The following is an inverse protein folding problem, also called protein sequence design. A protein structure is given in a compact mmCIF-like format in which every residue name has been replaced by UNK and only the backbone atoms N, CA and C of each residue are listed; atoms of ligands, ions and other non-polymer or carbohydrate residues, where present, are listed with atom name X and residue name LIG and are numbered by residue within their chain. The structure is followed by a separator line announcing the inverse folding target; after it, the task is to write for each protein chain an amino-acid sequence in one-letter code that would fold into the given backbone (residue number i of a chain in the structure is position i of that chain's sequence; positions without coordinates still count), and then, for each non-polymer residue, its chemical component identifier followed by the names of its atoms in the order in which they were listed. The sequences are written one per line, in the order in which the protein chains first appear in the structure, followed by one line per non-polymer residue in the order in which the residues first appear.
data_IF_669417941751
#
_entry.id   IF_669417941751
#
_cell.length_a   1.000
_cell.length_b   1.000
_cell.length_c   1.000
_cell.angle_alpha   90.00
_cell.angle_beta   90.00
_cell.angle_gamma   90.00
#
_symmetry.space_group_name_H-M   'P 1'
#
loop_
_entity.id
_entity.type
_entity.pdbx_description
1 polymer ?
#
# COMPACT_ATOMS: atom_id res chain seq x y z
N UNK A 1 18.66 10.23 -6.55
CA UNK A 1 17.49 9.63 -5.80
C UNK A 1 16.63 9.16 -7.25
N UNK A 2 17.01 7.57 -6.92
CA UNK A 2 16.51 6.57 -8.44
C UNK A 2 15.02 6.84 -8.14
N UNK A 3 14.30 7.09 -9.24
CA UNK A 3 12.85 6.66 -9.61
C UNK A 3 12.34 5.62 -8.69
N UNK A 4 12.74 4.50 -7.97
CA UNK A 4 12.36 3.44 -7.08
C UNK A 4 12.17 4.11 -5.81
N UNK A 5 13.38 4.77 -5.51
CA UNK A 5 13.17 5.32 -3.75
C UNK A 5 12.18 6.43 -3.90
N UNK A 6 11.61 7.58 -4.96
CA UNK A 6 10.16 8.25 -5.06
C UNK A 6 9.31 7.45 -4.91
N UNK A 7 8.82 6.10 -5.47
CA UNK A 7 7.75 5.66 -5.46
C UNK A 7 7.53 5.01 -4.03
N UNK A 8 8.61 4.74 -3.56
CA UNK A 8 8.79 3.81 -1.91
C UNK A 8 8.44 4.76 -1.23
N UNK A 9 8.92 6.63 -1.31
CA UNK A 9 9.21 7.48 -0.31
C UNK A 9 7.51 8.14 -0.68
N UNK A 10 6.84 7.55 -1.48
CA UNK A 10 5.19 8.36 -1.67
C UNK A 10 4.65 7.36 -0.94
N UNK A 11 4.49 5.80 -0.56
CA UNK A 11 3.72 4.49 0.19
C UNK A 11 4.11 4.67 1.47
N UNK A 12 5.50 4.27 1.59
CA UNK A 12 5.80 3.41 2.32
C UNK A 12 6.61 4.55 3.55
N UNK A 13 6.92 5.75 3.35
CA UNK A 13 7.36 6.73 4.16
C UNK A 13 6.89 7.60 5.56
N UNK A 14 6.59 7.10 6.17
CA UNK A 14 5.43 7.80 7.02
C UNK A 14 5.88 9.28 7.64
N UNK A 15 6.93 10.14 6.98
CA UNK A 15 7.24 11.45 7.14
C UNK A 15 6.64 12.10 5.69
N UNK A 16 6.21 11.20 4.82
CA UNK A 16 6.32 11.86 2.97
C UNK A 16 4.76 11.48 2.72
N UNK A 17 4.34 10.21 2.97
CA UNK A 17 3.43 9.91 2.39
C UNK A 17 1.79 10.47 3.35
N UNK A 18 0.40 10.40 2.64
CA UNK A 18 -0.57 11.41 2.66
C UNK A 18 -1.02 10.61 4.24
N UNK A 19 -0.58 9.63 5.33
CA UNK A 19 -0.82 9.40 6.11
C UNK A 19 0.65 10.10 7.30
N UNK A 20 1.24 11.38 6.99
CA UNK A 20 2.05 11.99 8.07
C UNK A 20 1.53 12.41 8.78
N UNK A 21 0.64 13.13 8.51
CA UNK A 21 0.07 13.98 9.35
C UNK A 21 -1.31 13.26 10.65
N UNK A 22 -1.30 12.11 10.80
CA UNK A 22 -2.42 11.55 11.60
C UNK A 22 -1.43 11.76 13.04
N UNK A 23 -1.88 11.08 13.66
CA UNK A 23 -1.41 11.44 15.20
C UNK A 23 -0.20 9.96 14.78
N UNK A 24 1.05 10.04 16.10
CA UNK A 24 1.87 9.29 15.80
C UNK A 24 1.43 7.51 16.10
N UNK A 25 0.31 7.89 16.92
CA UNK A 25 0.10 6.04 17.26
C UNK A 25 -0.67 5.53 16.45
N UNK A 26 -1.70 6.28 15.76
CA UNK A 26 -2.49 5.89 14.33
C UNK A 26 -1.53 5.47 12.81
N UNK A 27 -0.95 6.65 12.72
CA UNK A 27 -0.26 6.67 11.76
C UNK A 27 1.29 5.54 11.56
N UNK A 28 1.47 4.56 12.75
CA UNK A 28 2.15 3.67 13.62
C UNK A 28 1.30 2.24 13.09
N UNK A 29 -0.15 2.67 13.70
CA UNK A 29 -0.94 1.20 13.17
C UNK A 29 -1.17 1.13 11.64
N UNK A 30 -1.68 2.50 11.15
CA UNK A 30 -1.80 2.05 9.66
C UNK A 30 -1.01 1.54 8.87
N UNK A 31 -0.03 2.41 9.08
CA UNK A 31 1.65 2.10 8.87
C UNK A 31 1.80 0.65 8.63
N UNK A 32 1.75 -0.13 9.78
CA UNK A 32 2.19 -1.68 9.84
C UNK A 32 0.77 -2.39 9.09
N UNK A 33 -0.48 -1.90 9.03
CA UNK A 33 -1.76 -2.64 8.40
C UNK A 33 -1.04 -2.66 7.02
N UNK A 34 -0.99 -1.63 6.35
CA UNK A 34 0.07 -1.07 5.15
C UNK A 34 0.87 -1.83 4.68
N UNK A 35 1.52 -2.11 5.59
CA UNK A 35 3.09 -3.28 5.48
C UNK A 35 2.81 -4.43 5.17
N UNK A 36 1.73 -5.38 6.30
CA UNK A 36 1.26 -6.84 6.56
C UNK A 36 0.46 -6.94 5.23
N UNK A 37 -0.36 -5.72 4.32
CA UNK A 37 -1.13 -6.20 3.32
C UNK A 37 -0.22 -6.38 2.06
N UNK A 38 0.47 -5.32 2.23
CA UNK A 38 1.51 -5.67 0.91
C UNK A 38 2.86 -6.92 0.72
N UNK A 39 3.01 -7.65 2.05
CA UNK A 39 3.64 -8.52 2.98
C UNK A 39 2.49 -9.75 2.31
N UNK A 40 1.29 -9.83 2.45
CA UNK A 40 0.33 -10.81 2.47
C UNK A 40 0.21 -11.36 0.74
N UNK A 41 0.27 -9.52 0.03
CA UNK A 41 0.05 -9.68 -1.42
C UNK A 41 1.12 -10.04 -2.16
N UNK A 42 2.30 -9.83 -1.81
CA UNK A 42 3.35 -10.41 -2.68
C UNK A 42 3.83 -12.18 -1.66
N UNK A 43 3.46 -12.39 -0.93
CA UNK A 43 3.42 -13.66 -0.36
C UNK A 43 2.72 -14.63 -1.01
N UNK A 44 1.20 -14.09 -1.16
CA UNK A 44 0.22 -14.70 -1.87
C UNK A 44 0.32 -14.80 -3.43
N UNK A 45 0.76 -13.88 -3.84
CA UNK A 45 1.28 -13.54 -5.46
C UNK A 45 2.16 -14.51 -5.98
N UNK A 46 3.43 -14.79 -4.97
CA UNK A 46 4.79 -15.44 -5.24
C UNK A 46 4.02 -16.86 -4.96
N UNK A 47 3.16 -17.82 -3.75
CA UNK A 47 2.94 -18.59 -3.91
C UNK A 47 2.10 -19.26 -5.12
N UNK A 48 1.17 -18.54 -5.38
CA UNK A 48 0.35 -18.59 -7.15
C UNK A 48 1.25 -19.29 -8.25
N UNK A 49 2.09 -17.98 -8.20
CA UNK A 49 3.25 -18.57 -8.88
C UNK A 49 3.76 -19.28 -9.45
N UNK A 50 4.24 -19.91 -8.07
CA UNK A 50 4.79 -21.32 -7.70
C UNK A 50 3.68 -22.15 -8.38
N UNK A 51 2.96 -22.25 -7.83
CA UNK A 51 1.80 -23.58 -7.74
C UNK A 51 1.05 -23.43 -9.21
N UNK A 52 0.72 -22.26 -10.03
CA UNK A 52 -0.08 -22.38 -10.78
C UNK A 52 0.62 -21.32 -11.63
N UNK A 53 1.54 -21.00 -12.20
CA UNK A 53 1.84 -19.91 -13.06
C UNK A 53 1.17 -19.19 -14.35
N UNK A 54 0.45 -20.34 -14.52
CA UNK A 54 -1.09 -19.85 -15.84
C UNK A 54 -1.90 -18.66 -15.53
N UNK A 55 -2.35 -19.00 -13.61
CA UNK A 55 -2.88 -17.94 -12.92
C UNK A 55 -3.01 -16.84 -13.26
N UNK A 56 -1.96 -15.94 -14.08
CA UNK A 56 -1.84 -14.37 -14.18
C UNK A 56 -2.82 -13.46 -13.46
N UNK A 57 -3.77 -13.86 -14.09
CA UNK A 57 -5.29 -12.96 -13.76
C UNK A 57 -5.52 -12.43 -11.99
N UNK A 58 -4.93 -14.03 -11.40
CA UNK A 58 -4.93 -13.81 -9.80
C UNK A 58 -3.51 -12.73 -9.42
N UNK A 59 -2.73 -13.00 -9.81
CA UNK A 59 -2.01 -12.21 -9.72
C UNK A 59 -2.03 -10.56 -9.60
N UNK A 60 -2.19 -10.56 -11.00
CA UNK A 60 -3.04 -9.06 -11.62
C UNK A 60 -3.91 -8.42 -10.19
N UNK A 61 -5.20 -9.27 -10.03
CA UNK A 61 -5.84 -8.64 -9.50
C UNK A 61 -5.51 -9.23 -7.67
N UNK A 62 -4.67 -9.18 -6.96
CA UNK A 62 -4.39 -8.65 -5.82
C UNK A 62 -3.48 -7.74 -5.70
N UNK A 63 -2.64 -7.45 -6.69
CA UNK A 63 -1.86 -6.15 -7.15
C UNK A 63 -2.74 -4.95 -7.08
N UNK A 64 -4.17 -5.05 -7.89
CA UNK A 64 -4.58 -4.15 -8.25
C UNK A 64 -5.55 -3.93 -6.67
N UNK A 65 -5.61 -4.80 -6.10
CA UNK A 65 -6.69 -4.89 -4.83
C UNK A 65 -5.85 -4.06 -3.59
N UNK A 66 -4.17 -4.11 -3.72
CA UNK A 66 -3.68 -3.45 -2.97
C UNK A 66 -3.35 -1.84 -3.43
N UNK A 67 -3.17 -1.60 -4.68
CA UNK A 67 -3.12 -0.68 -5.00
C UNK A 67 -4.06 0.71 -4.78
N UNK A 68 -5.55 -0.37 -5.23
CA UNK A 68 -6.86 0.68 -5.09
C UNK A 68 -6.79 0.59 -3.52
N UNK A 69 -6.96 -0.28 -2.78
CA UNK A 69 -6.49 -0.30 -0.99
C UNK A 69 -6.03 0.78 -0.67
N UNK A 70 -4.68 1.12 -1.16
CA UNK A 70 -3.76 1.85 -0.54
C UNK A 70 -3.94 3.47 -1.13
N UNK A 71 -4.62 3.73 -2.40
CA UNK A 71 -5.24 4.31 -2.62
C UNK A 71 -6.43 5.13 -2.23
N UNK A 72 -7.44 4.59 -2.12
CA UNK A 72 -8.74 4.75 -1.58
C UNK A 72 -8.33 5.53 -0.23
N UNK A 73 -7.82 4.77 0.89
CA UNK A 73 -7.20 5.18 2.15
C UNK A 73 -6.24 6.37 1.90
N UNK A 74 -5.26 6.56 1.42
CA UNK A 74 -4.58 7.98 0.59
C UNK A 74 -5.91 9.47 0.79
N UNK A 75 -6.34 8.99 -0.37
CA UNK A 75 -7.41 9.73 -0.69
C UNK A 75 -8.16 10.54 0.14
N UNK A 76 -8.93 9.27 0.82
CA UNK A 76 -9.62 9.90 1.89
C UNK A 76 -9.05 10.38 3.72
N UNK A 77 -8.21 10.20 3.28
CA UNK A 77 -7.41 11.07 4.65
C UNK A 77 -6.67 12.64 3.85
N UNK A 78 -6.80 12.92 2.73
CA UNK A 78 -6.79 13.99 2.29
C UNK A 78 -7.62 14.85 1.83
N UNK A 79 -8.81 13.86 1.41
CA UNK A 79 -10.20 14.41 1.32
C UNK A 79 -10.40 15.38 2.62
N UNK A 80 -10.25 14.39 4.22
CA UNK A 80 -10.89 15.10 5.29
C UNK A 80 -9.62 16.24 5.54
N UNK A 81 -8.87 16.41 5.05
CA UNK A 81 -7.81 17.54 5.60
C UNK A 81 -8.12 18.95 4.41
N UNK A 82 -9.19 18.66 3.73
CA UNK A 82 -9.20 19.73 2.21
C UNK A 82 -10.83 20.56 2.92
N UNK A 83 -11.65 19.51 4.06
CA UNK A 83 -12.54 19.88 4.65
C UNK A 83 -12.53 20.38 5.87
N UNK A 84 -11.15 20.66 6.88
CA UNK A 84 -11.43 21.35 7.94
C UNK A 84 -9.82 22.95 7.72
#
# INVERSE_FOLDING_TARGET
MTMISTYWDTVMNPEKNPLARLPKIARFQLMTVLALMWSVIFCASAGLFMWTPQFFVGHVALLLLGIFGTGYIFRVNSEEEAAD
#
